data_IF_959734503736
#
_entry.id   IF_959734503736
#
_cell.length_a   1.000
_cell.length_b   1.000
_cell.length_c   1.000
_cell.angle_alpha   90.00
_cell.angle_beta   90.00
_cell.angle_gamma   90.00
#
_symmetry.space_group_name_H-M   'P 1'
#
loop_
_entity.id
_entity.type
_entity.pdbx_description
1 polymer ?
#
# COMPACT_ATOMS: atom_id res chain seq x y z
N UNK A 1 8.31 10.20 10.45
CA UNK A 1 7.64 8.83 11.15
C UNK A 1 6.86 8.49 12.49
N UNK A 2 6.14 7.82 11.96
CA UNK A 2 5.37 6.82 12.83
C UNK A 2 5.04 6.18 12.51
N UNK A 3 6.21 5.05 11.68
CA UNK A 3 6.02 3.61 11.54
C UNK A 3 5.63 2.88 12.30
N UNK A 4 4.44 1.83 12.02
CA UNK A 4 4.53 0.58 12.50
C UNK A 4 4.87 -0.60 11.93
N UNK A 5 5.74 -1.68 13.05
CA UNK A 5 6.07 -2.49 12.38
C UNK A 5 5.82 -3.41 13.48
N UNK A 6 5.07 -4.54 13.18
CA UNK A 6 4.45 -5.62 14.27
C UNK A 6 5.58 -6.67 14.06
N UNK A 7 4.55 -7.94 14.88
CA UNK A 7 5.35 -8.75 15.32
C UNK A 7 6.01 -9.93 14.09
N UNK A 8 7.13 -10.55 13.72
CA UNK A 8 7.41 -11.05 13.05
C UNK A 8 7.34 -10.71 11.71
N UNK A 9 7.96 -9.50 11.61
CA UNK A 9 8.19 -8.69 10.48
C UNK A 9 9.82 -8.66 10.11
N UNK A 10 10.27 -8.65 8.82
CA UNK A 10 11.38 -8.68 8.26
C UNK A 10 11.96 -7.64 7.40
N UNK A 11 12.40 -6.61 7.29
CA UNK A 11 12.58 -5.61 6.74
C UNK A 11 13.88 -5.71 5.92
N UNK A 12 14.06 -6.30 5.06
CA UNK A 12 15.53 -6.95 4.28
C UNK A 12 15.61 -5.36 3.62
N UNK A 13 17.57 -5.36 3.02
CA UNK A 13 17.81 -4.20 2.08
C UNK A 13 17.06 -4.01 1.16
N UNK A 14 17.10 -2.63 0.36
CA UNK A 14 15.97 -2.61 -0.70
C UNK A 14 14.51 -2.02 -0.53
N UNK A 15 14.05 -2.16 0.72
CA UNK A 15 12.67 -2.46 1.60
C UNK A 15 12.51 -1.03 2.04
N UNK A 16 12.34 -0.04 1.62
CA UNK A 16 11.59 1.40 1.53
C UNK A 16 10.73 1.81 2.43
N UNK A 17 10.37 2.25 3.80
CA UNK A 17 9.01 2.26 4.19
C UNK A 17 9.31 4.43 4.95
N UNK A 18 8.21 4.80 3.93
CA UNK A 18 7.76 6.02 4.12
C UNK A 18 6.84 6.53 5.82
N UNK A 19 6.40 7.53 5.65
CA UNK A 19 6.17 8.21 7.01
C UNK A 19 4.60 7.24 7.09
N UNK A 20 4.12 6.79 8.73
CA UNK A 20 2.57 6.73 8.67
C UNK A 20 2.70 4.98 8.40
N UNK A 21 4.01 4.44 7.84
CA UNK A 21 3.67 3.16 7.12
C UNK A 21 3.03 2.28 8.19
N UNK A 22 1.86 1.38 8.46
CA UNK A 22 1.80 0.32 9.14
C UNK A 22 1.99 -0.89 8.45
N UNK A 23 2.92 -1.89 9.07
CA UNK A 23 3.36 -3.08 8.41
C UNK A 23 2.50 -4.32 9.94
N UNK A 24 1.57 -5.02 9.13
CA UNK A 24 0.88 -6.19 9.93
C UNK A 24 1.52 -7.21 10.13
N UNK A 25 1.33 -7.87 11.38
CA UNK A 25 2.22 -8.84 11.75
C UNK A 25 2.41 -10.04 10.81
N UNK A 26 3.56 -10.48 10.33
CA UNK A 26 4.03 -11.54 9.62
C UNK A 26 3.47 -11.45 8.07
N UNK A 27 3.49 -10.17 8.01
CA UNK A 27 4.00 -9.15 6.71
C UNK A 27 4.96 -9.82 6.29
N UNK A 28 4.99 -10.00 4.88
CA UNK A 28 6.53 -10.63 4.17
C UNK A 28 6.87 -9.96 3.14
N UNK A 29 7.92 -9.32 2.86
CA UNK A 29 8.71 -8.37 2.09
C UNK A 29 9.44 -9.34 1.36
N UNK A 30 9.46 -9.84 -0.04
CA UNK A 30 11.08 -10.01 -0.37
C UNK A 30 11.87 -9.13 -1.17
N UNK A 31 12.85 -9.74 -1.34
CA UNK A 31 14.05 -8.86 -2.03
C UNK A 31 14.58 -9.56 -3.54
N UNK A 32 14.63 -10.86 -3.82
CA UNK A 32 14.60 -11.13 -5.39
C UNK A 32 13.97 -12.30 -5.87
N UNK A 33 13.38 -11.76 -6.62
CA UNK A 33 12.22 -12.85 -7.56
C UNK A 33 12.58 -14.52 -7.34
N UNK A 34 14.06 -14.63 -7.52
CA UNK A 34 14.36 -16.35 -7.92
C UNK A 34 15.39 -16.58 -7.48
N UNK A 35 15.15 -16.35 -5.85
CA UNK A 35 15.99 -17.18 -5.21
C UNK A 35 16.56 -18.59 -5.11
N UNK A 36 17.98 -18.99 -4.79
CA UNK A 36 18.35 -20.36 -4.62
C UNK A 36 19.41 -20.63 -3.78
N UNK A 37 19.48 -21.49 -2.70
CA UNK A 37 20.00 -21.01 -1.03
C UNK A 37 21.67 -21.22 -2.23
N UNK A 38 22.00 -21.91 -3.32
CA UNK A 38 23.30 -21.61 -3.42
C UNK A 38 24.08 -20.98 -4.36
N UNK A 39 22.97 -20.26 -4.88
CA UNK A 39 22.99 -18.83 -6.04
C UNK A 39 22.82 -17.76 -5.11
N UNK A 40 24.07 -17.06 -5.41
CA UNK A 40 24.02 -15.90 -4.48
C UNK A 40 23.75 -14.35 -5.75
N UNK A 41 22.55 -14.17 -5.13
CA UNK A 41 21.68 -13.03 -6.12
C UNK A 41 21.76 -12.01 -5.61
N UNK A 42 23.03 -11.51 -4.05
CA UNK A 42 23.06 -10.42 -3.18
C UNK A 42 22.71 -8.85 -4.68
N UNK A 43 23.59 -8.98 -5.96
CA UNK A 43 23.61 -7.95 -6.75
C UNK A 43 22.23 -7.82 -7.43
N UNK A 44 21.08 -8.64 -7.44
CA UNK A 44 19.63 -8.83 -7.87
C UNK A 44 18.96 -8.12 -7.21
N UNK A 45 19.01 -7.59 -5.76
CA UNK A 45 18.12 -7.11 -5.15
C UNK A 45 17.39 -6.17 -5.66
N UNK A 46 15.79 -6.11 -5.62
CA UNK A 46 15.00 -5.30 -5.89
C UNK A 46 14.12 -4.39 -5.08
N UNK A 47 14.55 -3.09 -5.50
CA UNK A 47 14.09 -1.50 -4.46
C UNK A 47 12.15 -2.20 -4.18
N UNK A 48 11.64 -2.38 -3.07
CA UNK A 48 10.75 -1.83 -2.68
C UNK A 48 10.25 -0.54 -2.04
N UNK A 49 9.37 0.43 -2.30
CA UNK A 49 8.80 1.50 -1.92
C UNK A 49 7.88 1.27 -1.53
N UNK A 50 7.82 1.79 -0.29
CA UNK A 50 6.00 1.76 0.54
C UNK A 50 5.46 3.22 0.47
N UNK A 51 5.03 3.65 0.49
CA UNK A 51 5.00 5.02 0.36
C UNK A 51 3.92 5.77 1.62
N UNK A 52 4.02 6.65 1.78
CA UNK A 52 3.34 7.42 2.84
C UNK A 52 1.68 6.89 3.51
N UNK A 53 1.53 6.02 4.22
CA UNK A 53 0.41 6.37 5.32
C UNK A 53 -0.33 5.04 4.65
N UNK A 54 0.49 4.14 3.85
CA UNK A 54 0.46 2.59 2.87
C UNK A 54 -0.24 1.64 4.68
N UNK A 55 -1.19 0.33 4.72
CA UNK A 55 -1.27 -0.49 5.54
C UNK A 55 -1.43 -1.66 4.46
N UNK A 56 -0.18 -2.67 5.28
CA UNK A 56 -0.03 -4.12 4.76
C UNK A 56 -0.48 -4.80 5.66
N UNK A 57 -1.60 -5.59 5.69
CA UNK A 57 -2.43 -6.08 6.40
C UNK A 57 -1.63 -7.60 6.84
N UNK A 58 -2.34 -8.05 8.23
CA UNK A 58 -1.91 -9.05 8.82
C UNK A 58 -1.38 -10.37 7.36
N UNK A 59 -0.12 -11.25 7.42
CA UNK A 59 0.21 -12.55 6.55
C UNK A 59 0.10 -11.71 5.26
N UNK A 60 0.41 -10.85 4.65
CA UNK A 60 0.57 -10.37 3.25
C UNK A 60 1.58 -10.45 2.71
N UNK A 61 2.06 -10.76 1.59
CA UNK A 61 3.35 -10.69 0.87
C UNK A 61 3.61 -9.32 -0.46
N UNK A 62 4.48 -9.40 -0.20
CA UNK A 62 4.90 -8.44 -1.05
C UNK A 62 6.10 -8.54 -1.93
N UNK A 63 5.79 -9.14 -3.14
CA UNK A 63 7.03 -9.42 -3.80
C UNK A 63 7.61 -8.04 -4.10
N UNK A 64 9.13 -8.68 -4.68
CA UNK A 64 9.82 -7.10 -4.62
C UNK A 64 10.07 -6.75 -5.70
N UNK A 65 10.28 -5.25 -6.01
CA UNK A 65 10.51 -4.72 -7.03
C UNK A 65 9.48 -3.26 -7.71
N UNK A 66 8.30 -3.22 -6.33
CA UNK A 66 7.20 -3.05 -6.32
C UNK A 66 6.94 -1.85 -5.27
N UNK A 67 6.09 -0.45 -6.08
CA UNK A 67 5.80 0.42 -5.16
C UNK A 67 4.59 0.40 -4.81
N UNK A 68 3.89 0.44 -3.43
CA UNK A 68 2.66 0.93 -2.75
C UNK A 68 2.80 1.93 -2.33
N UNK A 69 1.65 2.54 -3.57
CA UNK A 69 1.07 4.28 -3.34
C UNK A 69 0.43 4.57 -2.24
N UNK A 70 0.63 5.91 -2.39
CA UNK A 70 0.06 6.15 -0.68
C UNK A 70 -1.10 6.40 -0.16
N UNK A 71 -1.34 5.84 1.16
CA UNK A 71 -3.11 5.44 1.90
C UNK A 71 -2.91 4.02 1.32
N UNK A 72 -2.26 3.42 0.46
CA UNK A 72 -2.95 2.37 -0.17
C UNK A 72 -2.96 1.18 1.04
N UNK A 73 -4.17 0.27 0.79
CA UNK A 73 -4.29 -1.10 1.51
C UNK A 73 -4.39 -1.97 1.36
N UNK A 74 -3.63 -2.81 1.37
CA UNK A 74 -2.98 -4.40 1.57
C UNK A 74 -4.05 -5.07 2.01
N UNK A 75 -4.63 -5.98 1.91
CA UNK A 75 -5.41 -6.71 2.80
C UNK A 75 -4.85 -7.84 3.11
N UNK A 76 -5.07 -8.43 4.40
CA UNK A 76 -4.82 -9.47 5.10
C UNK A 76 -4.35 -10.53 4.23
N UNK A 77 -3.54 -11.13 4.35
CA UNK A 77 -3.44 -12.96 3.37
C UNK A 77 -2.70 -12.20 1.49
N UNK A 78 -2.94 -11.10 1.53
CA UNK A 78 -2.95 -10.58 -0.13
C UNK A 78 -1.30 -11.00 -0.43
N UNK A 79 -1.37 -11.07 -1.95
CA UNK A 79 0.23 -11.43 -2.43
C UNK A 79 0.07 -10.20 -3.55
N UNK A 80 1.16 -9.28 -3.34
CA UNK A 80 1.31 -8.04 -4.32
C UNK A 80 2.24 -8.58 -5.19
N UNK A 81 2.11 -8.23 -6.73
CA UNK A 81 3.04 -8.80 -7.76
C UNK A 81 3.20 -7.57 -8.43
N UNK A 82 2.59 -6.60 -8.69
CA UNK A 82 2.60 -5.07 -8.97
C UNK A 82 2.40 -4.37 -8.43
N UNK A 83 2.96 -2.94 -8.68
CA UNK A 83 2.24 -1.44 -8.31
C UNK A 83 1.34 -1.25 -8.13
N UNK A 84 0.62 -0.67 -6.79
CA UNK A 84 -0.23 -0.19 -6.09
C UNK A 84 -0.76 0.60 -6.38
N UNK A 85 -1.99 1.62 -6.98
CA UNK A 85 -2.29 2.71 -7.08
C UNK A 85 -2.24 3.14 -5.55
N UNK A 86 -2.11 4.49 -5.66
CA UNK A 86 -2.56 5.53 -4.44
C UNK A 86 -3.85 5.13 -3.99
N UNK A 87 -4.20 4.99 -2.68
CA UNK A 87 -5.70 4.64 -1.87
C UNK A 87 -6.45 3.31 -2.43
N UNK A 88 -5.29 2.59 -3.32
CA UNK A 88 -6.28 1.37 -3.95
C UNK A 88 -6.29 0.08 -2.49
N UNK A 89 -7.50 -0.02 -2.35
CA UNK A 89 -7.88 -1.55 -1.47
C UNK A 89 -7.73 -2.61 -2.26
N UNK A 90 -5.89 -3.65 -1.79
CA UNK A 90 -5.68 -4.87 -2.50
C UNK A 90 -6.29 -5.99 -1.93
N UNK A 91 -6.57 -7.18 -2.27
CA UNK A 91 -6.91 -8.24 -1.85
C UNK A 91 -6.51 -9.51 -2.95
N UNK A 92 -6.65 -10.70 -2.23
CA UNK A 92 -6.55 -11.71 -2.72
C UNK A 92 -4.96 -12.02 -3.34
N UNK A 93 -5.03 -13.65 -3.83
CA UNK A 93 -3.81 -13.87 -4.47
C UNK A 93 -4.18 -14.23 -5.74
N UNK A 94 -3.51 -13.47 -6.74
CA UNK A 94 -2.66 -12.26 -6.68
C UNK A 94 -3.42 -11.49 -6.23
N UNK A 95 -2.93 -10.53 -5.99
CA UNK A 95 -3.74 -8.83 -5.35
C UNK A 95 -4.19 -8.16 -6.30
N UNK A 96 -5.31 -7.97 -6.22
CA UNK A 96 -6.38 -7.14 -7.26
C UNK A 96 -7.10 -6.12 -6.26
N UNK A 97 -7.14 -4.82 -7.15
CA UNK A 97 -8.10 -3.54 -6.07
C UNK A 97 -9.15 -4.15 -6.53
N UNK A 98 -10.07 -4.21 -5.14
CA UNK A 98 -11.33 -4.11 -5.17
C UNK A 98 -12.06 -2.96 -4.56
N UNK A 99 -11.55 -1.95 -4.26
CA UNK A 99 -12.06 -0.15 -4.25
C UNK A 99 -10.63 0.63 -3.65
N UNK A 100 -11.26 1.43 -3.50
CA UNK A 100 -10.75 2.71 -2.41
C UNK A 100 -10.42 2.50 -1.27
N UNK A 101 -9.37 3.34 -0.58
CA UNK A 101 -9.41 3.44 0.85
C UNK A 101 -9.21 5.31 0.77
N UNK A 102 -9.98 6.04 2.48
CA UNK A 102 -9.33 7.00 2.53
C UNK A 102 -8.33 7.26 3.54
N UNK A 103 -7.74 8.26 3.15
CA UNK A 103 -6.34 8.26 4.25
C UNK A 103 -6.82 7.83 6.01
N UNK A 104 -7.63 8.15 6.24
CA UNK A 104 -8.42 7.74 7.61
C UNK A 104 -8.51 6.68 8.01
N UNK A 105 -8.48 5.44 6.87
CA UNK A 105 -8.69 3.97 7.17
C UNK A 105 -9.76 3.52 6.29
N UNK A 106 -11.16 4.29 6.33
CA UNK A 106 -12.31 3.98 5.91
C UNK A 106 -12.44 3.34 4.18
N UNK A 107 -13.23 2.55 3.74
CA UNK A 107 -13.42 2.16 2.50
C UNK A 107 -13.99 3.19 1.78
N UNK A 108 -13.77 3.92 0.73
CA UNK A 108 -14.87 4.98 -0.27
C UNK A 108 -15.99 4.21 -0.99
N UNK A 109 -16.67 4.33 -0.81
CA UNK A 109 -18.08 4.19 -2.26
C UNK A 109 -17.69 5.63 -3.11
N UNK A 110 -17.43 4.84 -4.42
CA UNK A 110 -17.06 6.13 -5.52
C UNK A 110 -18.31 5.91 -6.26
N UNK A 111 -18.94 7.10 -6.88
CA UNK A 111 -19.87 6.93 -7.52
C UNK A 111 -19.32 8.52 -8.71
N UNK A 112 -19.53 8.09 -9.80
CA UNK A 112 -19.28 9.18 -11.00
C UNK A 112 -18.17 9.68 -10.92
N UNK A 113 -17.31 8.77 -11.12
CA UNK A 113 -15.19 9.32 -10.39
C UNK A 113 -14.85 10.13 -9.21
N UNK A 114 -16.09 10.33 -8.14
CA UNK A 114 -15.83 11.29 -7.20
C UNK A 114 -16.15 10.20 -5.53
N UNK A 115 -15.62 10.40 -4.77
CA UNK A 115 -15.91 10.00 -3.49
C UNK A 115 -15.96 11.15 -2.48
N UNK A 116 -16.74 11.23 -1.39
CA UNK A 116 -16.22 11.55 -0.09
C UNK A 116 -15.84 10.74 1.26
N UNK A 117 -15.77 10.59 2.07
CA UNK A 117 -15.34 9.86 3.50
C UNK A 117 -16.40 9.76 4.04
N UNK A 118 -17.26 8.98 4.72
CA UNK A 118 -17.99 9.21 5.62
C UNK A 118 -18.18 9.89 7.27
N UNK A 119 -16.59 9.28 7.18
CA UNK A 119 -15.95 9.56 8.62
C UNK A 119 -15.26 10.54 8.74
N UNK A 120 -14.41 10.78 7.80
CA UNK A 120 -13.40 12.11 8.33
C UNK A 120 -13.67 13.15 7.47
N UNK A 121 -15.11 13.39 5.91
CA UNK A 121 -15.17 14.25 5.18
C UNK A 121 -14.48 14.72 3.93
N UNK A 122 -13.37 14.06 4.09
CA UNK A 122 -12.17 13.78 3.38
C UNK A 122 -13.18 13.73 1.37
N UNK A 123 -12.71 14.53 0.78
CA UNK A 123 -12.65 14.17 -0.81
C UNK A 123 -12.11 13.93 -2.11
N UNK A 124 -12.50 12.85 -3.08
CA UNK A 124 -11.84 12.41 -3.63
C UNK A 124 -11.98 12.45 -5.46
N UNK A 125 -11.57 12.37 -6.28
CA UNK A 125 -11.51 12.04 -7.37
C UNK A 125 -10.66 11.02 -8.28
N UNK A 126 -11.39 9.97 -8.65
CA UNK A 126 -11.09 8.78 -9.38
C UNK A 126 -10.66 9.43 -10.74
N UNK A 127 -9.08 9.13 -11.63
CA UNK A 127 -9.02 9.14 -13.00
C UNK A 127 -7.99 8.37 -12.81
N UNK A 128 -7.89 7.85 -14.60
CA UNK A 128 -7.04 7.02 -15.20
C UNK A 128 -6.61 5.83 -13.88
N UNK A 129 -7.47 5.27 -13.19
CA UNK A 129 -7.33 4.07 -12.59
C UNK A 129 -6.41 4.65 -11.14
N UNK A 130 -6.59 5.28 -10.78
CA UNK A 130 -5.89 6.33 -9.51
C UNK A 130 -6.70 7.20 -8.84
N UNK A 131 -6.96 7.37 -7.59
CA UNK A 131 -7.52 7.77 -6.51
C UNK A 131 -6.93 9.63 -6.31
N UNK A 132 -7.20 10.20 -6.05
CA UNK A 132 -6.33 11.70 -5.22
C UNK A 132 -7.80 12.37 -4.82
N UNK A 133 -6.87 13.19 -3.90
CA UNK A 133 -7.74 14.26 -2.65
C UNK A 133 -8.46 15.25 -3.81
N UNK A 134 -9.28 15.75 -3.07
CA UNK A 134 -9.66 16.88 -3.94
C UNK A 134 -9.04 18.04 -3.02
N UNK A 135 -8.12 18.69 -3.02
CA UNK A 135 -7.90 19.83 -2.01
C UNK A 135 -9.27 20.30 -1.54
N UNK A 136 -9.31 20.71 -0.52
CA UNK A 136 -10.37 21.30 -0.02
C UNK A 136 -10.11 22.85 -0.19
N UNK A 137 -11.39 23.53 -0.91
CA UNK A 137 -11.21 24.72 -1.16
C UNK A 137 -11.70 25.16 0.17
N UNK A 138 -10.29 25.94 0.88
CA UNK A 138 -10.13 26.51 2.18
C UNK A 138 -12.26 27.67 1.85
N UNK A 139 -12.76 27.27 2.59
CA UNK A 139 -13.81 28.42 3.21
C UNK A 139 -12.98 29.40 4.08
N UNK A 140 -13.02 30.82 2.92
CA UNK A 140 -12.65 31.97 3.33
C UNK A 140 -13.62 31.91 4.40
N UNK A 141 -13.35 32.38 5.47
CA UNK A 141 -14.45 32.58 6.71
C UNK A 141 -13.45 33.76 6.97
#
# INVERSE_FOLDING_TARGET
>A
NNVKIQNNVSIYEGVILEDDVFCGPSCVFTNVLTPRSHVSRKHEYRQTVVKRGTSIGANATIVCGVTLGEYSFVGAGAVVTADVPPYALMVGVPARRVGWMCQCGERLAVADGRAACAACGAAYEESHGALRPIAATRRVG
#
